data_IF_871030977510
#
_entry.id   IF_871030977510
#
_cell.length_a   1.000
_cell.length_b   1.000
_cell.length_c   1.000
_cell.angle_alpha   90.00
_cell.angle_beta   90.00
_cell.angle_gamma   90.00
#
_symmetry.space_group_name_H-M   'P 1'
#
loop_
_entity.id
_entity.type
_entity.pdbx_description
1 polymer ?
#
# COMPACT_ATOMS: atom_id res chain seq x y z
N UNK A 1 12.90 -5.64 -7.84
CA UNK A 1 12.74 -4.65 -6.62
C UNK A 1 12.44 -4.59 -6.06
N UNK A 2 12.49 -4.19 -4.44
CA UNK A 2 11.62 -3.93 -3.04
C UNK A 2 11.76 -2.56 -3.24
N UNK A 3 10.53 -1.83 -1.95
CA UNK A 3 10.88 -0.91 -1.54
C UNK A 3 10.58 -0.96 -0.35
N UNK A 4 11.50 -1.01 0.45
CA UNK A 4 11.17 -0.13 1.87
C UNK A 4 10.79 0.54 1.96
N UNK A 5 9.55 0.52 3.29
CA UNK A 5 8.37 1.64 3.47
C UNK A 5 8.35 1.67 5.17
N UNK A 6 8.25 2.56 5.75
CA UNK A 6 8.52 2.96 6.88
C UNK A 6 6.99 3.78 7.32
N UNK A 7 6.39 3.20 7.72
CA UNK A 7 4.98 3.83 8.52
C UNK A 7 4.28 4.31 9.92
N UNK A 8 4.44 5.42 10.27
CA UNK A 8 3.87 5.40 12.00
C UNK A 8 3.97 7.29 11.69
N UNK A 9 3.79 7.06 13.01
CA UNK A 9 3.32 8.87 13.56
C UNK A 9 4.29 9.97 12.96
N UNK A 10 4.15 11.00 12.62
CA UNK A 10 4.92 12.23 12.03
C UNK A 10 6.02 12.36 13.24
N UNK A 11 7.27 13.01 13.42
CA UNK A 11 8.33 13.01 13.82
C UNK A 11 8.82 11.85 14.45
N UNK A 12 8.58 10.67 14.31
CA UNK A 12 9.40 9.47 14.32
C UNK A 12 10.74 8.92 13.78
N UNK A 13 11.08 10.12 13.55
CA UNK A 13 12.61 10.16 12.48
C UNK A 13 12.91 8.72 11.41
N UNK A 14 11.78 8.69 10.73
CA UNK A 14 11.47 7.63 9.58
C UNK A 14 12.52 8.27 8.46
N UNK A 15 12.59 9.65 8.34
CA UNK A 15 12.84 10.36 6.97
C UNK A 15 14.54 10.50 7.18
N UNK A 16 14.81 10.53 8.47
CA UNK A 16 16.21 10.75 8.93
C UNK A 16 16.91 9.56 9.35
N UNK A 17 15.91 8.23 9.26
CA UNK A 17 16.68 6.96 9.57
C UNK A 17 17.10 6.75 7.98
N UNK A 18 16.16 6.76 7.25
CA UNK A 18 16.32 6.26 5.86
C UNK A 18 17.49 7.30 4.99
N UNK A 19 17.80 8.29 5.69
CA UNK A 19 18.74 9.16 5.48
C UNK A 19 20.24 8.33 5.90
N UNK A 20 19.98 8.00 7.04
CA UNK A 20 21.35 7.58 7.87
C UNK A 20 21.33 6.01 6.88
N UNK A 21 21.03 5.22 6.06
CA UNK A 21 21.48 3.90 5.29
C UNK A 21 22.82 4.56 4.83
N UNK A 22 22.79 5.30 4.87
CA UNK A 22 24.63 5.88 3.77
C UNK A 22 24.83 6.29 5.05
N UNK A 23 26.29 6.29 4.76
CA UNK A 23 27.29 6.75 5.95
C UNK A 23 27.81 8.00 4.99
N UNK A 24 28.41 8.88 5.61
CA UNK A 24 28.48 10.36 5.13
C UNK A 24 28.87 10.37 4.33
N UNK A 25 29.82 10.14 4.03
CA UNK A 25 31.12 9.65 2.48
C UNK A 25 30.24 9.48 1.49
N UNK A 26 28.78 8.96 1.34
CA UNK A 26 27.90 8.60 0.20
C UNK A 26 26.87 9.66 0.74
N UNK A 27 26.50 10.52 1.37
CA UNK A 27 25.31 11.06 1.83
C UNK A 27 24.88 12.06 0.40
N UNK A 28 25.63 12.02 -0.10
CA UNK A 28 25.57 12.97 -1.55
C UNK A 28 24.61 12.04 -2.87
N UNK A 29 24.66 10.86 -2.51
CA UNK A 29 23.78 9.76 -3.19
C UNK A 29 22.79 9.43 -2.83
N UNK A 30 21.96 10.42 -1.97
CA UNK A 30 21.01 10.27 -1.39
C UNK A 30 19.72 11.15 -1.86
N UNK A 31 18.75 11.35 -1.79
CA UNK A 31 17.62 12.41 -2.32
C UNK A 31 16.58 12.21 -1.99
N UNK A 32 15.46 12.90 -1.82
CA UNK A 32 14.08 12.85 -1.10
C UNK A 32 13.80 13.26 -2.56
N UNK A 33 12.25 13.01 -3.03
CA UNK A 33 11.27 13.15 -3.45
C UNK A 33 10.21 13.13 -2.68
N UNK A 34 9.35 14.40 -2.39
CA UNK A 34 8.30 14.63 -1.72
C UNK A 34 7.45 14.90 -2.33
N UNK A 35 6.07 14.28 -2.51
CA UNK A 35 5.00 13.97 -3.22
C UNK A 35 4.30 15.01 -3.72
N UNK A 36 4.44 16.29 -3.59
CA UNK A 36 4.11 17.43 -3.80
C UNK A 36 4.44 17.58 -5.49
N UNK A 37 5.50 16.89 -5.94
CA UNK A 37 5.66 17.05 -7.36
C UNK A 37 5.50 15.79 -8.24
N UNK A 38 5.01 16.08 -9.18
CA UNK A 38 4.64 15.06 -10.31
C UNK A 38 5.75 14.21 -10.67
N UNK A 39 5.46 13.04 -10.82
CA UNK A 39 6.70 12.36 -11.69
C UNK A 39 7.18 12.63 -13.13
N UNK A 40 8.48 13.22 -13.28
CA UNK A 40 8.72 13.94 -14.41
C UNK A 40 10.42 13.24 -14.92
N UNK A 41 10.56 13.78 -16.16
CA UNK A 41 11.44 13.16 -16.84
C UNK A 41 12.94 13.24 -16.29
N UNK A 42 13.11 13.95 -15.24
CA UNK A 42 14.24 14.08 -14.57
C UNK A 42 14.52 13.11 -13.22
N UNK A 43 13.06 12.49 -12.56
CA UNK A 43 12.97 11.85 -12.22
C UNK A 43 13.73 10.54 -12.52
N UNK A 44 13.72 10.25 -13.79
CA UNK A 44 14.56 8.84 -14.23
C UNK A 44 16.02 9.30 -14.00
N UNK A 45 16.51 10.50 -14.36
CA UNK A 45 17.76 10.70 -14.88
C UNK A 45 18.35 10.32 -12.71
N UNK A 46 17.38 10.95 -12.16
CA UNK A 46 18.01 10.62 -10.25
C UNK A 46 18.29 9.16 -10.22
N UNK A 47 17.20 8.16 -10.99
CA UNK A 47 17.44 7.15 -10.50
C UNK A 47 18.59 6.00 -11.26
N UNK A 48 19.69 7.36 -12.04
CA UNK A 48 20.85 7.14 -12.81
C UNK A 48 22.21 7.57 -12.04
N UNK A 49 21.85 8.41 -11.31
CA UNK A 49 23.11 9.55 -10.14
C UNK A 49 22.73 9.22 -9.10
N UNK A 50 21.86 8.42 -8.09
CA UNK A 50 21.97 8.77 -6.51
C UNK A 50 21.51 6.99 -6.40
N UNK A 51 22.41 6.50 -5.12
CA UNK A 51 22.18 5.29 -4.58
C UNK A 51 20.78 4.83 -3.63
N UNK A 52 20.50 5.91 -3.22
CA UNK A 52 18.78 6.10 -2.38
C UNK A 52 18.13 6.88 -3.31
N UNK A 53 16.83 6.72 -3.32
CA UNK A 53 15.94 7.89 -3.17
C UNK A 53 14.72 7.52 -2.53
N UNK A 54 14.20 8.32 -1.37
CA UNK A 54 13.73 8.08 -0.61
C UNK A 54 11.96 9.11 -1.22
N UNK A 55 10.92 8.49 -1.18
CA UNK A 55 9.79 8.85 -0.68
C UNK A 55 9.32 9.32 -0.14
N UNK A 56 8.77 10.56 0.41
CA UNK A 56 8.16 10.73 1.83
C UNK A 56 7.08 10.83 1.12
N UNK A 57 5.80 10.72 2.31
CA UNK A 57 4.21 11.14 2.29
C UNK A 57 3.62 9.84 0.95
N UNK A 58 4.48 8.62 1.16
CA UNK A 58 3.81 8.14 0.08
C UNK A 58 2.03 7.74 -0.30
N UNK A 59 1.54 7.97 1.37
CA UNK A 59 0.70 7.78 1.77
C UNK A 59 -0.47 8.98 0.75
N UNK A 60 0.04 9.83 0.92
CA UNK A 60 -0.80 10.86 0.24
C UNK A 60 -0.88 10.75 -1.57
N UNK A 61 -0.01 10.08 -1.70
CA UNK A 61 0.05 10.15 -3.67
C UNK A 61 -0.98 9.22 -4.25
N UNK A 62 -1.25 10.29 -5.19
CA UNK A 62 -2.74 9.63 -6.25
C UNK A 62 -2.17 8.19 -6.52
N UNK A 63 -2.53 7.49 -7.31
CA UNK A 63 -2.63 6.30 -7.52
C UNK A 63 -2.00 6.16 -9.00
N UNK A 64 -2.14 6.96 -9.47
CA UNK A 64 -2.01 7.26 -11.06
C UNK A 64 -0.26 7.21 -11.11
N UNK A 65 -0.03 8.12 -9.54
CA UNK A 65 1.76 8.48 -9.62
C UNK A 65 2.22 7.40 -9.01
N UNK A 66 1.44 6.09 -7.99
CA UNK A 66 2.06 5.20 -7.56
C UNK A 66 2.20 3.79 -9.08
N UNK A 67 1.29 3.78 -9.78
CA UNK A 67 1.20 2.46 -10.67
C UNK A 67 2.63 3.56 -11.85
N UNK A 68 3.27 5.15 -12.11
CA UNK A 68 4.04 5.51 -12.53
C UNK A 68 5.49 4.79 -11.75
N UNK A 69 5.54 5.03 -10.59
CA UNK A 69 6.29 4.45 -9.46
C UNK A 69 7.08 3.36 -9.78
N UNK A 70 5.41 2.38 -10.14
CA UNK A 70 5.80 0.41 -10.07
C UNK A 70 6.29 0.78 -11.47
N UNK A 71 5.95 1.16 -12.60
CA UNK A 71 7.05 1.30 -13.80
C UNK A 71 8.70 1.43 -13.81
N UNK A 72 8.84 2.72 -12.91
CA UNK A 72 9.87 3.20 -13.10
C UNK A 72 11.19 2.03 -12.17
N UNK A 73 10.50 2.01 -11.07
CA UNK A 73 11.12 1.18 -9.95
C UNK A 73 11.29 -0.47 -10.51
N UNK A 74 11.54 -1.08 -11.82
CA UNK A 74 11.44 -2.17 -12.67
C UNK A 74 11.97 -1.75 -13.65
N UNK A 75 12.32 -0.55 -14.08
CA UNK A 75 13.58 -0.25 -15.42
C UNK A 75 14.63 -0.73 -14.69
N UNK A 76 15.47 -1.33 -16.10
CA UNK A 76 17.33 -1.85 -15.76
C UNK A 76 18.02 -0.59 -16.38
N UNK A 77 17.51 0.32 -17.19
CA UNK A 77 17.96 1.18 -17.93
C UNK A 77 17.00 2.87 -18.48
N UNK A 78 17.51 3.84 -18.42
CA UNK A 78 16.89 5.01 -18.55
C UNK A 78 17.62 5.39 -19.85
N UNK A 79 16.36 5.30 -20.93
CA UNK A 79 16.70 5.71 -21.75
C UNK A 79 15.99 6.72 -22.58
N UNK A 80 16.48 8.22 -22.14
CA UNK A 80 15.66 9.09 -21.96
C UNK A 80 16.57 10.70 -22.90
N UNK A 81 15.95 11.40 -23.23
CA UNK A 81 17.19 12.75 -23.79
C UNK A 81 16.88 13.66 -22.33
N UNK A 82 18.20 14.03 -21.79
CA UNK A 82 18.44 15.19 -20.88
C UNK A 82 18.01 16.14 -21.36
N UNK A 83 17.15 17.18 -20.77
CA UNK A 83 16.75 18.45 -21.30
C UNK A 83 17.94 19.17 -21.94
N UNK A 84 17.85 20.08 -23.11
CA UNK A 84 18.22 20.71 -24.04
C UNK A 84 19.75 19.52 -24.79
N UNK A 85 19.80 18.23 -24.19
CA UNK A 85 20.45 17.77 -25.43
C UNK A 85 19.87 17.18 -26.89
N UNK A 86 20.83 16.87 -26.93
CA UNK A 86 20.29 16.34 -29.04
C UNK A 86 20.03 14.86 -28.79
N UNK A 87 20.82 13.96 -28.19
CA UNK A 87 21.01 12.68 -28.65
C UNK A 87 19.99 11.70 -26.86
N UNK A 88 19.60 10.87 -27.56
CA UNK A 88 19.34 9.98 -26.12
C UNK A 88 20.21 9.51 -25.22
N UNK A 89 20.68 9.28 -24.60
CA UNK A 89 21.45 8.52 -23.35
C UNK A 89 20.80 6.92 -22.82
N UNK A 90 21.68 6.55 -22.27
CA UNK A 90 21.54 4.97 -22.32
C UNK A 90 22.27 4.61 -20.79
N UNK A 91 21.19 5.20 -19.47
CA UNK A 91 22.29 4.64 -18.65
C UNK A 91 21.72 3.37 -17.36
N UNK A 92 22.33 3.06 -16.68
CA UNK A 92 21.71 2.04 -15.72
C UNK A 92 21.28 2.21 -14.69
N UNK A 93 20.07 1.68 -14.40
CA UNK A 93 19.46 2.28 -13.43
C UNK A 93 20.26 1.66 -11.86
N UNK A 94 20.85 2.83 -11.10
CA UNK A 94 21.81 2.38 -9.83
C UNK A 94 20.80 2.26 -8.61
N UNK A 95 19.99 3.20 -8.43
CA UNK A 95 19.56 3.73 -7.63
C UNK A 95 18.59 2.40 -6.63
N UNK A 96 18.31 2.37 -5.37
CA UNK A 96 17.15 1.43 -4.83
C UNK A 96 16.19 3.00 -4.32
N UNK A 97 15.05 2.08 -3.65
CA UNK A 97 13.95 3.33 -3.84
C UNK A 97 13.61 2.86 -1.98
N UNK A 98 13.12 3.62 -1.52
CA UNK A 98 12.61 3.75 0.19
C UNK A 98 11.42 4.39 0.17
N UNK A 99 11.01 4.52 1.05
CA UNK A 99 9.68 5.23 1.26
C UNK A 99 9.71 5.46 3.13
N UNK A 100 8.69 6.65 2.88
CA UNK A 100 7.82 6.90 4.24
C UNK A 100 6.57 7.55 4.53
N UNK A 101 5.60 7.14 5.33
CA UNK A 101 4.45 7.71 5.30
C UNK A 101 3.51 7.51 6.95
N UNK A 102 2.47 8.15 6.88
CA UNK A 102 2.13 8.22 8.02
C UNK A 102 0.79 7.66 8.59
N UNK A 103 0.19 7.19 7.22
CA UNK A 103 -1.06 6.29 6.86
C UNK A 103 -0.86 5.30 7.07
N UNK A 104 -1.45 3.79 8.04
CA UNK A 104 -0.71 2.79 7.77
C UNK A 104 -1.34 1.94 6.89
N UNK A 105 -2.66 2.44 6.39
CA UNK A 105 -3.69 2.04 4.72
C UNK A 105 -3.28 2.65 3.79
N UNK A 106 -2.40 2.86 2.86
CA UNK A 106 -1.93 3.38 2.01
C UNK A 106 -2.08 2.72 0.46
N UNK A 107 -2.04 1.99 0.76
CA UNK A 107 -2.19 0.83 -0.63
C UNK A 107 -3.46 0.53 -1.07
N UNK A 108 -3.40 1.36 -2.45
CA UNK A 108 -4.73 0.56 -3.09
C UNK A 108 -5.23 -0.23 -4.24
N UNK A 109 -3.64 -0.81 -4.42
CA UNK A 109 -4.00 -1.45 -5.98
C UNK A 109 -3.25 -3.07 -5.11
N UNK A 110 -4.17 -3.94 -5.79
CA UNK A 110 -3.95 -5.49 -5.63
C UNK A 110 -2.86 -5.96 -6.23
N UNK A 111 -2.68 -5.80 -7.71
CA UNK A 111 -1.57 -6.01 -8.19
C UNK A 111 -0.07 -5.53 -7.72
N UNK A 112 0.46 -4.65 -7.79
CA UNK A 112 1.19 -3.86 -7.49
C UNK A 112 1.92 -3.99 -6.40
N UNK A 113 0.82 -4.56 -5.08
CA UNK A 113 1.24 -4.31 -3.77
C UNK A 113 2.50 -5.31 -3.23
N UNK A 114 3.28 -6.43 -4.62
CA UNK A 114 4.45 -7.15 -4.18
C UNK A 114 6.17 -6.41 -4.49
N UNK A 115 5.61 -5.31 -4.44
CA UNK A 115 6.89 -3.80 -4.67
C UNK A 115 7.09 -3.62 -3.13
N UNK A 116 6.21 -3.45 -2.48
CA UNK A 116 6.36 -2.75 -0.98
C UNK A 116 6.42 -3.77 -0.23
N UNK A 117 7.97 -3.12 0.56
CA UNK A 117 7.79 -4.01 2.14
C UNK A 117 7.82 -2.61 3.06
N UNK A 118 6.27 -2.90 3.39
CA UNK A 118 5.89 -1.76 4.89
C UNK A 118 6.15 -1.95 5.84
N UNK A 119 7.01 -1.34 7.21
CA UNK A 119 6.92 -1.66 8.20
C UNK A 119 6.10 -0.35 8.69
N UNK A 120 5.52 -1.02 10.14
CA UNK A 120 4.85 0.14 11.10
C UNK A 120 5.97 -0.02 11.82
N UNK A 121 6.01 1.77 12.09
CA UNK A 121 7.19 1.78 12.87
C UNK A 121 6.20 3.14 13.98
N UNK A 122 6.46 2.28 15.60
CA UNK A 122 6.20 3.16 16.75
C UNK A 122 7.15 4.20 17.09
N UNK A 123 8.39 3.77 16.98
CA UNK A 123 9.33 4.69 17.39
C UNK A 123 11.10 4.54 16.69
N UNK A 124 11.33 5.24 16.38
CA UNK A 124 12.97 5.18 16.44
C UNK A 124 13.85 6.62 17.05
N UNK A 125 14.66 5.67 17.27
CA UNK A 125 15.95 6.36 18.57
C UNK A 125 16.86 7.07 17.34
N UNK A 126 16.78 8.52 17.79
CA UNK A 126 17.64 9.71 17.15
C UNK A 126 18.64 8.82 16.50
N UNK A 127 18.44 8.58 15.33
CA UNK A 127 19.73 8.88 13.94
C UNK A 127 20.61 9.39 13.91
N UNK A 128 20.95 10.78 14.83
CA UNK A 128 22.02 11.77 14.85
C UNK A 128 22.77 11.39 16.41
N UNK A 129 22.58 10.90 17.28
CA UNK A 129 22.65 10.28 18.21
C UNK A 129 23.44 8.66 18.62
N UNK A 130 23.15 8.26 17.55
CA UNK A 130 23.43 6.67 17.13
C UNK A 130 24.82 6.60 16.96
N UNK A 131 25.44 5.54 17.20
CA UNK A 131 26.73 5.06 16.89
C UNK A 131 26.45 4.33 15.51
N UNK A 132 26.20 4.71 14.38
CA UNK A 132 25.86 3.55 13.24
C UNK A 132 27.33 2.55 13.23
N UNK A 133 27.50 1.40 13.62
CA UNK A 133 28.98 0.80 13.24
C UNK A 133 28.77 0.53 11.16
N UNK A 134 28.87 1.68 10.86
CA UNK A 134 28.80 1.42 9.03
C UNK A 134 29.65 0.62 8.24
N UNK A 135 31.06 0.28 9.00
CA UNK A 135 31.97 -0.35 8.10
C UNK A 135 31.45 -1.40 8.72
N UNK A 136 31.23 -2.31 9.62
CA UNK A 136 30.80 -3.87 10.09
C UNK A 136 29.65 -3.78 8.93
N UNK A 137 28.26 -2.94 9.21
CA UNK A 137 27.28 -3.23 7.98
C UNK A 137 27.98 -3.48 6.50
N UNK A 138 28.36 -2.50 6.20
CA UNK A 138 29.29 -2.70 4.95
C UNK A 138 30.09 -3.52 4.66
N UNK A 139 31.07 -4.32 5.84
CA UNK A 139 31.52 -5.97 5.46
C UNK A 139 30.54 -6.72 5.42
N UNK A 140 29.66 -6.83 6.12
CA UNK A 140 28.87 -7.85 6.05
C UNK A 140 28.07 -8.07 4.85
N UNK A 141 27.67 -7.18 4.15
CA UNK A 141 26.80 -6.54 2.91
C UNK A 141 27.79 -6.87 1.88
N UNK A 142 28.96 -6.58 1.94
CA UNK A 142 29.74 -6.96 0.50
C UNK A 142 30.25 -8.42 0.96
N UNK A 143 30.44 -9.40 2.15
CA UNK A 143 30.47 -10.70 2.28
C UNK A 143 29.24 -11.70 2.07
N UNK A 144 27.87 -11.03 2.14
CA UNK A 144 26.98 -11.66 1.13
C UNK A 144 26.75 -11.28 -0.22
N UNK A 145 27.34 -10.42 -0.61
CA UNK A 145 27.21 -9.98 -2.19
C UNK A 145 28.51 -10.71 -3.03
N UNK A 146 29.77 -11.31 -2.23
CA UNK A 146 30.77 -12.03 -2.43
C UNK A 146 30.12 -13.93 -2.69
N UNK A 147 28.88 -14.13 -1.63
CA UNK A 147 28.34 -15.27 -1.66
C UNK A 147 27.52 -15.87 -2.52
N UNK A 148 27.85 -16.70 -3.25
CA UNK A 148 27.04 -16.86 -4.55
C UNK A 148 25.69 -17.56 -4.51
N UNK A 149 25.22 -17.84 -3.32
CA UNK A 149 24.35 -18.90 -3.19
C UNK A 149 23.61 -18.03 -2.60
N UNK A 150 23.51 -16.41 -1.70
CA UNK A 150 23.23 -15.58 -1.61
C UNK A 150 21.77 -14.84 -2.85
N UNK A 151 20.38 -14.89 -2.75
CA UNK A 151 20.10 -13.96 -3.64
C UNK A 151 19.24 -12.82 -2.57
N UNK A 152 19.42 -11.71 -3.43
CA UNK A 152 18.98 -10.30 -3.48
C UNK A 152 17.35 -10.30 -3.57
N UNK A 153 16.83 -11.18 -4.30
CA UNK A 153 15.27 -11.45 -4.96
C UNK A 153 14.61 -12.19 -3.92
N UNK A 154 13.41 -12.21 -3.89
CA UNK A 154 12.11 -12.66 -3.46
C UNK A 154 12.03 -14.15 -4.39
N UNK A 155 11.84 -15.30 -3.84
CA UNK A 155 11.02 -15.98 -4.22
C UNK A 155 9.39 -16.28 -4.79
N UNK A 156 8.41 -16.63 -5.13
CA UNK A 156 6.96 -16.74 -5.69
C UNK A 156 6.62 -17.02 -3.90
N UNK A 157 6.89 -18.17 -3.62
CA UNK A 157 6.94 -18.71 -2.02
C UNK A 157 6.82 -17.55 -1.22
N UNK A 158 8.08 -16.32 -1.29
CA UNK A 158 8.33 -15.63 0.36
C UNK A 158 7.46 -14.56 -0.40
N UNK A 159 7.52 -14.30 -1.57
CA UNK A 159 5.86 -13.51 -2.62
C UNK A 159 4.95 -13.60 -1.46
N UNK A 160 4.53 -14.67 -1.30
CA UNK A 160 3.12 -15.05 -0.94
C UNK A 160 2.68 -14.66 0.46
N UNK A 161 3.97 -15.27 1.08
CA UNK A 161 4.44 -14.87 2.69
C UNK A 161 4.13 -13.44 2.87
N UNK A 162 4.99 -12.72 1.81
CA UNK A 162 4.90 -11.44 1.78
C UNK A 162 3.42 -10.83 1.88
N UNK A 163 2.95 -11.28 0.78
CA UNK A 163 1.02 -10.90 0.75
C UNK A 163 0.42 -10.77 1.81
N UNK A 164 0.24 -11.79 3.23
CA UNK A 164 -0.21 -11.80 4.18
C UNK A 164 0.30 -10.22 5.08
N UNK A 165 1.28 -10.08 5.02
CA UNK A 165 2.10 -9.22 5.90
C UNK A 165 1.43 -7.74 5.53
N UNK A 166 1.68 -7.83 3.98
CA UNK A 166 1.22 -6.48 3.08
C UNK A 166 -0.21 -6.10 3.09
N UNK A 167 -1.37 -6.89 3.53
CA UNK A 167 -2.40 -6.89 3.75
C UNK A 167 -2.69 -5.83 5.01
N UNK A 168 -2.36 -5.76 6.11
CA UNK A 168 -2.88 -4.65 6.93
C UNK A 168 -2.49 -3.17 6.50
N UNK A 169 -1.88 -2.98 5.69
CA UNK A 169 -1.54 -1.59 4.62
C UNK A 169 -2.44 -1.26 3.53
N UNK A 170 -3.68 -2.40 3.44
CA UNK A 170 -3.82 -2.17 2.41
C UNK A 170 -4.95 -1.19 2.39
N UNK A 171 -5.49 0.15 1.70
CA UNK A 171 -6.60 0.50 2.35
C UNK A 171 -7.96 -0.07 2.06
N UNK A 172 -8.58 -0.54 3.54
CA UNK A 172 -10.19 -1.27 3.75
C UNK A 172 -11.00 -1.45 1.77
N UNK A 173 -11.66 -2.28 1.85
CA UNK A 173 -12.62 -1.74 0.30
C UNK A 173 -13.94 -2.28 0.50
N UNK A 174 -14.63 -1.51 1.78
CA UNK A 174 -15.83 -2.06 1.82
C UNK A 174 -17.34 -2.62 0.87
N UNK A 175 -16.87 -2.01 -0.16
CA UNK A 175 -17.46 -2.48 -1.62
C UNK A 175 -16.98 -4.10 -1.79
N UNK A 176 -16.25 -4.74 -1.31
CA UNK A 176 -15.78 -5.91 -1.55
C UNK A 176 -16.63 -7.43 -0.49
N UNK A 177 -16.28 -6.09 0.88
CA UNK A 177 -16.80 -6.93 1.89
C UNK A 177 -18.46 -7.25 1.88
N UNK A 178 -18.82 -6.12 1.29
CA UNK A 178 -20.59 -5.78 1.32
C UNK A 178 -20.49 -6.97 0.00
N UNK A 179 -19.77 -7.37 -1.05
CA UNK A 179 -20.34 -7.47 -2.01
C UNK A 179 -20.52 -9.04 -1.50
N UNK A 180 -19.18 -9.74 -0.63
CA UNK A 180 -19.16 -11.06 -0.16
C UNK A 180 -19.96 -11.37 1.13
N UNK A 181 -20.75 -10.68 1.71
CA UNK A 181 -21.08 -10.64 2.58
C UNK A 181 -22.51 -11.20 1.65
N UNK A 182 -23.56 -10.49 1.08
CA UNK A 182 -24.46 -10.30 0.79
C UNK A 182 -24.75 -11.37 -0.86
N UNK A 183 -23.97 -11.04 -1.52
CA UNK A 183 -23.90 -12.26 -3.04
C UNK A 183 -22.82 -13.07 -2.51
N UNK A 184 -22.97 -14.42 -3.58
CA UNK A 184 -22.46 -15.41 -4.32
C UNK A 184 -22.19 -15.70 -5.35
N UNK A 185 -21.35 -15.96 -6.29
CA UNK A 185 -21.37 -16.62 -7.20
C UNK A 185 -21.78 -18.10 -7.20
N UNK A 186 -23.18 -17.98 -8.62
CA UNK A 186 -23.61 -19.60 -9.10
C UNK A 186 -22.66 -20.72 -8.89
N UNK A 187 -23.19 -21.81 -7.94
CA UNK A 187 -22.17 -23.18 -8.37
C UNK A 187 -23.01 -24.32 -8.77
N UNK A 188 -22.30 -24.64 -10.02
CA UNK A 188 -22.70 -26.22 -10.65
C UNK A 188 -23.78 -25.90 -11.40
N UNK A 189 -25.13 -26.20 -11.15
CA UNK A 189 -26.64 -25.90 -12.10
C UNK A 189 -27.09 -24.95 -11.57
N UNK A 190 -26.83 -24.11 -10.39
CA UNK A 190 -27.30 -23.19 -9.65
C UNK A 190 -28.04 -21.83 -11.03
N UNK A 191 -28.96 -21.51 -10.79
CA UNK A 191 -29.91 -20.41 -11.40
C UNK A 191 -28.99 -19.06 -10.54
N UNK A 192 -28.21 -18.24 -11.47
CA UNK A 192 -28.16 -17.02 -10.87
C UNK A 192 -29.28 -15.74 -11.31
N UNK A 193 -29.14 -14.93 -10.53
CA UNK A 193 -30.10 -13.82 -10.66
C UNK A 193 -29.24 -12.91 -11.27
N UNK A 194 -29.84 -12.11 -12.34
CA UNK A 194 -29.03 -10.64 -13.19
C UNK A 194 -29.38 -9.29 -12.14
N UNK A 195 -28.67 -8.75 -11.50
CA UNK A 195 -28.53 -7.59 -11.12
C UNK A 195 -27.39 -6.66 -11.39
N UNK A 196 -27.95 -5.21 -11.99
CA UNK A 196 -26.73 -4.25 -11.95
C UNK A 196 -25.97 -3.59 -11.12
N UNK A 197 -24.71 -3.12 -11.23
CA UNK A 197 -24.36 -2.31 -10.00
C UNK A 197 -25.25 -1.23 -9.67
N UNK A 198 -26.04 -0.45 -10.00
CA UNK A 198 -26.94 0.31 -9.91
C UNK A 198 -27.94 -0.14 -8.47
N UNK A 199 -28.62 -1.55 -9.12
CA UNK A 199 -29.20 -2.17 -7.64
C UNK A 199 -28.59 -2.71 -7.03
N UNK A 200 -27.55 -3.38 -6.78
CA UNK A 200 -26.57 -3.40 -5.87
C UNK A 200 -26.51 -2.27 -4.78
N UNK A 201 -26.03 -0.62 -5.33
CA UNK A 201 -25.86 0.26 -4.60
C UNK A 201 -27.29 0.80 -3.82
N UNK A 202 -28.27 0.13 -4.70
CA UNK A 202 -29.68 1.05 -4.50
C UNK A 202 -30.02 0.40 -3.04
N UNK A 203 -29.67 -1.39 -3.18
CA UNK A 203 -29.94 -2.32 -1.89
C UNK A 203 -29.42 -1.48 -0.35
N UNK A 204 -27.96 -1.22 -0.85
CA UNK A 204 -27.24 -0.47 0.40
C UNK A 204 -26.97 0.99 0.63
N UNK A 205 -28.06 1.82 -0.12
CA UNK A 205 -28.62 3.27 0.26
C UNK A 205 -28.64 3.79 1.21
N UNK A 206 -29.04 2.48 2.60
CA UNK A 206 -29.16 3.00 3.51
C UNK A 206 -27.93 3.05 4.58
N UNK A 207 -27.15 2.23 3.88
CA UNK A 207 -25.53 2.50 4.98
C UNK A 207 -24.77 3.68 4.83
N UNK A 208 -23.67 4.21 5.96
CA UNK A 208 -22.87 5.34 5.49
C UNK A 208 -22.07 4.93 4.99
N UNK A 209 -21.68 4.04 3.95
CA UNK A 209 -20.63 3.79 2.95
C UNK A 209 -20.93 4.54 1.69
N UNK A 210 -20.02 5.10 1.15
CA UNK A 210 -20.47 5.42 -0.19
C UNK A 210 -19.61 5.07 -1.50
N UNK A 211 -20.72 4.01 -1.71
CA UNK A 211 -20.65 3.57 -2.74
C UNK A 211 -20.75 4.27 -3.93
N UNK A 212 -19.97 3.61 -5.36
CA UNK A 212 -20.04 4.36 -6.64
C UNK A 212 -19.93 3.09 -7.72
N UNK A 213 -20.62 3.35 -8.53
CA UNK A 213 -20.86 2.24 -9.69
C UNK A 213 -19.76 1.77 -10.33
N UNK A 214 -18.86 2.77 -10.43
CA UNK A 214 -17.03 2.26 -10.89
C UNK A 214 -16.58 1.43 -9.72
N UNK A 215 -16.73 1.92 -8.94
CA UNK A 215 -15.87 0.92 -7.38
C UNK A 215 -16.30 -0.81 -7.54
N UNK A 216 -18.78 -0.43 -7.58
CA UNK A 216 -18.81 -1.67 -6.89
C UNK A 216 -19.13 -2.59 -8.31
N UNK A 217 -18.65 -1.86 -10.07
CA UNK A 217 -18.10 -2.98 -10.73
C UNK A 217 -16.82 -3.01 -11.06
N UNK A 218 -16.32 -2.52 -10.42
CA UNK A 218 -14.57 -3.24 -10.18
C UNK A 218 -14.32 -4.36 -9.50
N UNK A 219 -15.41 -4.44 -8.28
CA UNK A 219 -15.00 -5.03 -7.35
C UNK A 219 -15.59 -6.36 -7.85
N UNK A 220 -16.87 -6.32 -8.96
CA UNK A 220 -17.51 -7.84 -9.00
C UNK A 220 -16.84 -8.45 -10.10
N UNK A 221 -15.63 -7.06 -10.65
CA UNK A 221 -15.28 -8.41 -11.62
C UNK A 221 -13.67 -9.19 -11.13
N UNK A 222 -13.39 -8.46 -10.33
CA UNK A 222 -11.79 -8.92 -8.78
C UNK A 222 -12.50 -9.46 -8.64
N UNK A 223 -13.42 -9.42 -8.25
CA UNK A 223 -14.28 -10.78 -7.45
C UNK A 223 -14.78 -11.63 -8.47
N UNK A 224 -14.52 -12.07 -9.62
CA UNK A 224 -14.60 -12.84 -10.86
C UNK A 224 -16.19 -12.99 -10.76
N UNK A 225 -17.18 -12.15 -10.63
CA UNK A 225 -18.54 -12.40 -10.91
C UNK A 225 -18.77 -12.33 -12.45
N UNK A 226 -19.51 -13.38 -12.86
CA UNK A 226 -19.50 -13.39 -14.58
C UNK A 226 -20.54 -12.20 -14.79
N UNK A 227 -20.15 -11.11 -16.12
CA UNK A 227 -20.74 -10.44 -16.43
C UNK A 227 -21.69 -10.94 -17.58
N UNK A 228 -22.85 -10.46 -18.06
CA UNK A 228 -23.53 -10.19 -18.97
C UNK A 228 -24.07 -9.27 -19.67
N UNK A 229 -23.61 -8.87 -20.85
CA UNK A 229 -24.17 -7.83 -21.72
C UNK A 229 -25.62 -8.04 -22.30
N UNK A 230 -26.66 -6.83 -21.79
CA UNK A 230 -27.98 -6.97 -22.37
C UNK A 230 -28.01 -5.65 -23.41
N UNK A 231 -28.88 -5.38 -24.32
CA UNK A 231 -29.08 -4.02 -25.43
C UNK A 231 -29.23 -3.06 -24.35
N UNK A 232 -29.40 -3.24 -23.16
CA UNK A 232 -29.93 -1.69 -22.47
C UNK A 232 -28.96 -1.16 -21.40
N UNK A 233 -28.23 -2.89 -20.67
CA UNK A 233 -27.40 -2.65 -19.53
C UNK A 233 -26.24 -3.57 -19.53
N UNK A 234 -25.20 -3.62 -18.70
CA UNK A 234 -24.23 -4.78 -18.18
C UNK A 234 -24.85 -5.27 -17.19
N UNK A 235 -25.50 -6.70 -17.04
CA UNK A 235 -25.68 -7.70 -15.57
C UNK A 235 -24.57 -8.50 -14.69
N UNK A 236 -24.95 -8.24 -13.98
CA UNK A 236 -23.97 -9.12 -13.39
C UNK A 236 -24.98 -10.35 -12.65
N UNK A 237 -24.35 -11.51 -12.92
CA UNK A 237 -24.59 -13.05 -12.09
C UNK A 237 -24.43 -13.29 -11.21
N UNK A 238 -25.43 -13.28 -9.96
CA UNK A 238 -25.30 -13.51 -8.74
C UNK A 238 -26.20 -14.27 -8.09
N UNK A 239 -25.96 -15.07 -6.79
CA UNK A 239 -26.94 -15.69 -6.30
C UNK A 239 -26.37 -14.68 -4.95
N UNK A 240 -27.66 -14.45 -4.04
CA UNK A 240 -28.35 -13.42 -3.37
C UNK A 240 -28.14 -14.65 -1.91
N UNK A 241 -27.31 -14.23 -0.80
CA UNK A 241 -27.00 -14.95 0.60
C UNK A 241 -28.67 -14.98 1.24
N UNK A 242 -28.75 -15.83 2.01
CA UNK A 242 -30.06 -16.20 2.70
C UNK A 242 -29.58 -15.22 4.24
N UNK A 243 -30.57 -14.42 5.05
CA UNK A 243 -30.34 -13.90 6.63
C UNK A 243 -29.43 -14.73 7.15
N UNK A 244 -29.36 -16.58 6.73
CA UNK A 244 -28.82 -17.23 8.11
C UNK A 244 -27.65 -17.24 7.60
N UNK A 245 -27.00 -17.06 6.28
CA UNK A 245 -25.68 -17.09 5.29
C UNK A 245 -24.93 -15.88 5.78
N UNK A 246 -25.84 -14.86 5.47
CA UNK A 246 -25.00 -13.72 6.00
C UNK A 246 -24.97 -13.40 7.29
N UNK A 247 -25.83 -13.75 8.55
CA UNK A 247 -25.19 -13.68 10.22
C UNK A 247 -24.05 -15.06 10.34
N UNK A 248 -23.98 -15.75 9.62
CA UNK A 248 -22.71 -16.77 9.66
C UNK A 248 -21.28 -15.94 9.23
N UNK A 249 -21.46 -15.57 8.55
CA UNK A 249 -20.25 -14.26 7.85
C UNK A 249 -20.02 -12.88 8.88
N UNK A 250 -20.68 -12.53 9.20
CA UNK A 250 -20.78 -11.19 10.31
C UNK A 250 -20.00 -12.18 11.62
N UNK A 251 -18.95 -11.41 11.86
CA UNK A 251 -18.12 -11.21 13.09
C UNK A 251 -19.22 -11.23 14.28
N UNK A 252 -19.20 -12.16 15.38
CA UNK A 252 -20.15 -12.64 16.57
C UNK A 252 -19.50 -11.15 17.58
N UNK A 253 -18.76 -10.11 17.09
CA UNK A 253 -18.43 -8.96 18.39
C UNK A 253 -19.00 -7.80 18.43
N UNK A 254 -19.89 -8.08 17.37
CA UNK A 254 -20.75 -6.63 17.57
C UNK A 254 -21.91 -6.82 18.77
N UNK A 255 -22.00 -7.85 19.86
CA UNK A 255 -22.55 -8.22 20.91
C UNK A 255 -22.34 -7.23 22.26
N UNK A 256 -21.36 -7.59 22.27
CA UNK A 256 -20.76 -6.61 23.51
C UNK A 256 -20.11 -5.60 23.56
N UNK A 257 -20.73 -4.13 23.50
CA UNK A 257 -20.36 -2.77 23.38
C UNK A 257 -21.18 -2.47 24.75
N UNK A 258 -20.69 -2.93 26.03
CA UNK A 258 -21.27 -2.56 26.96
C UNK A 258 -21.59 -0.73 26.88
N UNK A 259 -22.67 -0.42 27.58
CA UNK A 259 -23.30 1.18 27.02
C UNK A 259 -22.28 1.83 28.32
N UNK A 260 -22.16 3.10 28.02
CA UNK A 260 -20.72 4.03 28.24
C UNK A 260 -21.28 3.83 29.94
N UNK A 261 -20.24 3.16 30.97
CA UNK A 261 -20.26 3.84 32.38
C UNK A 261 -20.59 5.06 32.48
N UNK A 262 -21.66 5.47 33.86
CA UNK A 262 -21.76 7.07 33.85
C UNK A 262 -20.43 7.10 34.68
N UNK A 263 -20.33 8.44 35.00
CA UNK A 263 -19.09 9.48 34.98
C UNK A 263 -19.25 9.23 36.94
N UNK A 264 -18.07 9.21 37.43
CA UNK A 264 -18.12 9.34 39.08
C UNK A 264 -18.44 10.73 39.16
N UNK A 265 -19.44 11.37 39.91
CA UNK A 265 -19.52 12.52 40.46
C UNK A 265 -17.42 13.50 40.95
N UNK A 266 -17.66 14.36 40.52
CA UNK A 266 -16.66 14.94 41.43
C UNK A 266 -16.91 15.39 42.40
N UNK A 267 -16.08 14.93 43.63
CA UNK A 267 -16.13 15.01 45.08
C UNK A 267 -14.91 16.42 45.25
N UNK A 268 -15.28 17.21 45.06
CA UNK A 268 -15.12 18.80 45.59
C UNK A 268 -13.68 18.01 46.75
N UNK A 269 -12.45 18.45 46.31
CA UNK A 269 -10.85 18.26 46.73
C UNK A 269 -10.37 19.60 46.80
N UNK A 270 -10.26 20.51 47.89
CA UNK A 270 -9.91 22.02 48.12
C UNK A 270 -8.38 21.32 48.54
N UNK A 271 -7.52 22.28 47.49
CA UNK A 271 -6.48 22.61 47.35
C UNK A 271 -5.91 23.83 48.49
N UNK A 272 -4.67 22.86 49.57
CA UNK A 272 -4.22 24.41 50.32
C UNK A 272 -2.82 24.26 49.70
N UNK A 273 -2.96 25.59 49.94
CA UNK A 273 -1.77 26.68 49.36
C UNK A 273 -1.09 25.90 48.19
#
# INVERSE_FOLDING_TARGET
>A
QVILTLIGRQGSYKTSFMQHILPPVLSEYYTTKSNSSRMTKDDLFTMTENLVINLEEIDTMPPSELNQLKAMVTQRYVDERRAYGRNKVHLPHVASFVATGNNLQFLTDDTGNRRWLPFEVEDIDSPWEADIPYEGIYSQTYALYQDVNFRYWFTDKEIQQLRGHVQQFEVPRPEYELILTYYRKPVGLERGVYTTSSQIIGRFGNTSLRLSLQKVGRAMRELGFRQVKASNANYWVVVERTTEEVQHLLPAEAEQADPPGEKPSEENTELPF
#
